data_IF_679761772705
#
_entry.id   IF_679761772705
#
_cell.length_a   1.000
_cell.length_b   1.000
_cell.length_c   1.000
_cell.angle_alpha   90.00
_cell.angle_beta   90.00
_cell.angle_gamma   90.00
#
_symmetry.space_group_name_H-M   'P 1'
#
loop_
_entity.id
_entity.type
_entity.pdbx_description
1 polymer ?
#
# COMPACT_ATOMS: atom_id res chain seq x y z
N UNK A 1 -20.93 -9.72 -18.80
CA UNK A 1 -20.22 -9.09 -17.38
C UNK A 1 -19.14 -7.85 -17.64
N UNK A 2 -19.27 -6.76 -17.66
CA UNK A 2 -18.40 -5.75 -17.36
C UNK A 2 -17.68 -5.74 -16.13
N UNK A 3 -16.46 -5.79 -15.58
CA UNK A 3 -16.36 -6.05 -14.11
C UNK A 3 -15.83 -4.21 -13.88
N UNK A 4 -16.64 -3.43 -14.00
CA UNK A 4 -16.20 -2.16 -12.98
C UNK A 4 -15.27 -1.84 -12.38
N UNK A 5 -13.92 -1.27 -13.12
CA UNK A 5 -12.71 -0.95 -12.22
C UNK A 5 -13.28 0.13 -11.35
N UNK A 6 -13.77 -0.07 -10.06
CA UNK A 6 -13.89 0.73 -9.43
C UNK A 6 -12.88 1.68 -8.66
N UNK A 7 -12.53 2.43 -9.11
CA UNK A 7 -11.13 3.39 -9.25
C UNK A 7 -11.67 3.95 -7.48
N UNK A 8 -10.51 3.25 -6.68
CA UNK A 8 -10.29 3.65 -5.51
C UNK A 8 -10.11 5.25 -5.01
N UNK A 9 -10.84 5.44 -4.32
CA UNK A 9 -10.59 6.92 -4.17
C UNK A 9 -9.63 7.13 -2.84
N UNK A 10 -8.48 7.91 -3.25
CA UNK A 10 -7.14 7.68 -2.54
C UNK A 10 -7.38 7.88 -1.38
N UNK A 11 -6.70 6.86 -0.59
CA UNK A 11 -6.62 6.39 0.54
C UNK A 11 -6.16 7.47 1.62
N UNK A 12 -6.26 8.78 2.05
CA UNK A 12 -5.88 9.49 2.34
C UNK A 12 -5.10 9.24 4.12
N UNK A 13 -3.87 8.68 3.78
CA UNK A 13 -3.30 7.97 4.98
C UNK A 13 -1.93 9.10 5.62
N UNK A 14 -2.14 9.33 6.82
CA UNK A 14 -1.41 10.37 7.47
C UNK A 14 0.44 9.96 7.41
N UNK A 15 0.84 10.48 7.78
CA UNK A 15 2.34 10.35 8.07
C UNK A 15 2.86 9.49 8.70
N UNK A 16 2.10 9.25 10.34
CA UNK A 16 2.46 8.69 11.61
C UNK A 16 2.18 7.02 10.62
N UNK A 17 1.10 7.17 10.71
CA UNK A 17 0.66 5.39 10.18
C UNK A 17 1.64 5.23 8.86
N UNK A 18 1.92 5.69 8.00
CA UNK A 18 2.66 5.36 6.86
C UNK A 18 3.81 4.92 7.39
N UNK A 19 4.63 5.62 8.61
CA UNK A 19 5.99 5.03 9.33
C UNK A 19 5.53 3.63 9.96
N UNK A 20 4.67 3.35 10.44
CA UNK A 20 4.39 2.27 11.69
C UNK A 20 4.55 1.35 10.15
N UNK A 21 3.47 0.92 9.09
CA UNK A 21 3.42 0.30 8.25
C UNK A 21 4.96 0.06 7.81
N UNK A 22 5.67 1.24 7.44
CA UNK A 22 6.57 0.80 6.86
C UNK A 22 7.80 0.12 7.76
N UNK A 23 7.88 0.58 9.05
CA UNK A 23 8.71 -0.17 10.02
C UNK A 23 8.18 -1.80 10.13
N UNK A 24 6.88 -1.89 9.67
CA UNK A 24 6.19 -3.67 9.96
C UNK A 24 6.87 -4.53 8.81
N UNK A 25 6.34 -3.60 7.49
CA UNK A 25 7.15 -3.91 6.52
C UNK A 25 8.58 -3.93 6.32
N UNK A 26 9.46 -3.65 6.81
CA UNK A 26 10.76 -3.36 6.80
C UNK A 26 11.19 -2.94 5.55
N UNK A 27 10.59 -2.03 5.41
CA UNK A 27 10.77 -0.87 3.87
C UNK A 27 10.70 0.44 4.53
N UNK A 28 11.45 1.83 3.15
CA UNK A 28 11.13 2.98 3.45
C UNK A 28 9.46 3.24 3.38
N UNK A 29 9.38 4.41 3.98
CA UNK A 29 7.79 4.44 4.24
C UNK A 29 7.64 5.54 3.14
N UNK A 30 7.83 6.03 1.98
CA UNK A 30 7.75 6.49 0.48
C UNK A 30 7.66 5.08 -0.41
N UNK A 31 8.08 3.68 0.02
CA UNK A 31 7.30 2.82 -0.60
C UNK A 31 5.94 2.48 -0.06
N UNK A 32 5.57 2.33 1.15
CA UNK A 32 4.33 2.48 1.40
C UNK A 32 3.33 3.36 0.73
N UNK A 33 3.74 4.76 0.79
CA UNK A 33 3.15 5.99 -0.32
C UNK A 33 3.22 5.03 -1.45
N UNK A 34 4.03 4.93 -1.91
CA UNK A 34 4.32 4.23 -3.29
C UNK A 34 2.90 3.32 -3.68
N UNK A 35 2.92 2.20 -3.37
CA UNK A 35 2.11 0.91 -3.46
C UNK A 35 0.88 1.52 -2.82
N UNK A 36 0.23 2.38 -1.89
CA UNK A 36 -0.91 2.74 -1.50
C UNK A 36 -1.76 3.93 -2.92
N UNK A 37 -0.39 4.28 -3.73
CA UNK A 37 -1.05 5.08 -4.49
C UNK A 37 -0.71 4.66 -5.76
N UNK A 38 -1.39 2.64 -5.86
CA UNK A 38 -1.13 1.78 -7.02
C UNK A 38 0.32 2.25 -8.02
N UNK A 39 1.26 2.23 -7.62
CA UNK A 39 2.71 2.49 -8.21
C UNK A 39 3.47 1.25 -8.16
N UNK A 40 3.92 0.62 -9.04
CA UNK A 40 4.52 -0.38 -9.21
C UNK A 40 5.59 -0.35 -8.21
N UNK A 41 6.15 -0.97 -7.42
CA UNK A 41 7.48 -1.55 -6.70
C UNK A 41 7.84 -2.75 -6.83
N UNK A 42 9.04 -3.58 -7.67
CA UNK A 42 9.24 -4.31 -7.87
C UNK A 42 10.17 -5.67 -6.85
N UNK A 43 10.18 -6.62 -7.03
CA UNK A 43 10.76 -7.07 -5.67
C UNK A 43 10.10 -7.50 -4.45
N UNK A 44 11.00 -7.88 -3.46
CA UNK A 44 10.71 -7.69 -2.64
C UNK A 44 10.00 -7.05 -1.21
N UNK A 45 10.28 -5.87 -1.71
CA UNK A 45 10.03 -4.76 -1.32
C UNK A 45 8.42 -4.27 -1.03
N UNK A 46 8.26 -4.30 -2.41
CA UNK A 46 6.83 -4.37 -3.31
C UNK A 46 5.78 -5.37 -2.23
N UNK A 47 6.31 -6.00 -2.35
CA UNK A 47 5.42 -7.59 -1.93
C UNK A 47 5.41 -7.43 -0.28
N UNK A 48 6.39 -7.00 0.40
CA UNK A 48 6.24 -6.75 1.88
C UNK A 48 5.25 -5.66 2.46
N UNK A 49 5.54 -4.53 1.62
CA UNK A 49 4.18 -3.65 1.40
C UNK A 49 3.03 -3.54 1.42
N UNK A 50 2.85 -4.27 -0.20
CA UNK A 50 1.66 -4.72 -0.45
C UNK A 50 0.52 -5.48 0.48
N UNK A 51 1.57 -6.84 0.94
CA UNK A 51 1.32 -7.41 2.27
C UNK A 51 0.58 -6.74 3.74
N UNK A 52 1.72 -5.44 4.33
CA UNK A 52 1.53 -4.79 5.64
C UNK A 52 -0.02 -3.66 4.85
N UNK A 53 0.05 -3.41 3.57
CA UNK A 53 -1.01 -2.72 3.83
C UNK A 53 -2.59 -3.35 3.29
N UNK A 54 -2.50 -4.71 2.93
CA UNK A 54 -3.78 -5.52 3.07
C UNK A 54 -4.22 -5.95 4.47
N UNK A 55 -3.29 -6.32 5.57
CA UNK A 55 -3.14 -6.61 6.50
C UNK A 55 -3.49 -5.24 7.78
N UNK A 56 -3.57 -4.13 7.27
CA UNK A 56 -4.23 -3.12 7.72
C UNK A 56 -5.67 -2.77 7.24
N UNK A 57 -6.18 -3.40 6.38
CA UNK A 57 -7.46 -3.27 5.28
C UNK A 57 -7.22 -2.02 4.64
N UNK A 58 -6.13 -1.54 3.95
CA UNK A 58 -5.82 -0.04 2.89
C UNK A 58 -5.66 -0.77 1.97
N UNK A 59 -5.37 -1.95 1.40
CA UNK A 59 -5.77 -2.40 -0.16
C UNK A 59 -6.25 -3.69 0.19
N UNK A 60 -6.96 -4.04 -0.89
CA UNK A 60 -8.17 -5.41 -1.26
C UNK A 60 -6.77 -6.63 -1.60
N UNK A 61 -6.86 -7.70 -1.04
CA UNK A 61 -6.09 -8.83 -1.66
C UNK A 61 -6.61 -9.42 -1.59
#
# INVERSE_FOLDING_TARGET
>A
MKRETRAQEPTQVDWPTLRQLAVKADVDPRTIAKVLRSEDVRGMAGHRARRALIEAGLLKG
#
